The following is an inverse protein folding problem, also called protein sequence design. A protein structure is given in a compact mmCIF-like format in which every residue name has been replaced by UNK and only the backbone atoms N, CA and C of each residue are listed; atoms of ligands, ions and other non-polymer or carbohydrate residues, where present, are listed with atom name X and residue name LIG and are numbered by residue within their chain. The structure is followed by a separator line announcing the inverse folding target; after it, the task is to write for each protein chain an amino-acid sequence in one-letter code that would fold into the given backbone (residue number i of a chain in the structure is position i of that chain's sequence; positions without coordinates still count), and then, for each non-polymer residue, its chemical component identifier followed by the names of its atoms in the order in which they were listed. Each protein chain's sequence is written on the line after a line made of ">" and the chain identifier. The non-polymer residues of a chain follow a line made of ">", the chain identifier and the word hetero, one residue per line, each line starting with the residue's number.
data_IF_549983599001
#
_entry.id   IF_549983599001
#
_cell.length_a   1.000
_cell.length_b   1.000
_cell.length_c   1.000
_cell.angle_alpha   90.00
_cell.angle_beta   90.00
_cell.angle_gamma   90.00
#
_symmetry.space_group_name_H-M   'P 1'
#
loop_
_entity.id
_entity.type
_entity.pdbx_description
1 polymer ?
#
# COMPACT_ATOMS: atom_id res chain seq x y z
N UNK A 1 -52.19 5.87 40.35
CA UNK A 1 -52.80 6.34 38.99
C UNK A 1 -51.58 6.42 38.56
N UNK A 2 -51.41 6.32 37.33
CA UNK A 2 -50.92 5.59 36.31
C UNK A 2 -49.34 6.44 35.72
N UNK A 3 -48.19 5.97 35.53
CA UNK A 3 -47.04 6.55 34.77
C UNK A 3 -47.77 7.06 33.61
N UNK A 4 -47.13 7.94 32.88
CA UNK A 4 -46.96 7.93 31.36
C UNK A 4 -45.57 8.37 31.13
N UNK A 5 -45.33 7.90 29.94
CA UNK A 5 -43.87 7.54 29.24
C UNK A 5 -43.61 8.45 28.32
N UNK A 6 -42.60 9.60 28.45
CA UNK A 6 -42.54 10.60 27.27
C UNK A 6 -41.35 9.56 26.22
N UNK A 7 -41.66 9.00 25.48
CA UNK A 7 -41.46 8.34 24.20
C UNK A 7 -40.17 9.52 24.00
N UNK A 8 -38.89 9.24 23.79
CA UNK A 8 -38.00 9.95 22.78
C UNK A 8 -38.30 9.76 21.22
N UNK A 9 -38.22 10.21 20.53
CA UNK A 9 -38.18 9.58 18.64
C UNK A 9 -36.87 9.19 18.49
N UNK A 10 -36.46 7.69 18.33
CA UNK A 10 -35.72 7.42 17.62
C UNK A 10 -35.55 7.64 16.16
N UNK A 11 -34.83 8.76 16.05
CA UNK A 11 -34.09 8.71 14.26
C UNK A 11 -33.06 7.91 14.04
N UNK A 12 -33.89 6.94 13.11
CA UNK A 12 -32.90 5.80 12.60
C UNK A 12 -31.36 6.84 12.26
N UNK A 13 -30.09 6.06 12.86
CA UNK A 13 -29.15 6.65 11.92
C UNK A 13 -29.18 5.97 10.42
N UNK A 14 -28.88 7.68 9.86
CA UNK A 14 -28.61 7.17 8.45
C UNK A 14 -27.82 6.99 8.14
N UNK A 15 -27.63 5.27 7.29
CA UNK A 15 -26.79 4.31 7.18
C UNK A 15 -26.30 4.73 5.45
N UNK A 16 -25.53 5.70 5.73
CA UNK A 16 -24.62 6.13 4.60
C UNK A 16 -23.52 6.05 4.87
N UNK A 17 -22.41 5.09 5.58
CA UNK A 17 -20.96 4.89 5.29
C UNK A 17 -20.19 3.93 3.95
N UNK A 18 -19.73 4.10 3.11
CA UNK A 18 -19.00 3.73 1.72
C UNK A 18 -19.53 2.10 2.44
N UNK A 19 -19.61 1.56 2.04
CA UNK A 19 -19.79 -0.36 1.58
C UNK A 19 -18.68 0.09 0.70
N UNK A 20 -17.42 -0.16 1.80
CA UNK A 20 -16.16 -0.55 1.26
C UNK A 20 -16.34 -2.46 0.46
N UNK A 21 -16.62 -2.27 -0.77
CA UNK A 21 -16.87 -3.73 -1.25
C UNK A 21 -15.33 -4.44 -1.22
N UNK A 22 -15.23 -5.11 0.30
CA UNK A 22 -14.32 -6.08 0.45
C UNK A 22 -14.06 -7.03 0.06
N UNK A 23 -14.82 -7.44 -1.18
CA UNK A 23 -14.89 -8.99 -1.75
C UNK A 23 -14.16 -9.08 -2.99
N UNK A 24 -13.66 -7.93 -3.34
CA UNK A 24 -13.10 -8.10 -4.79
C UNK A 24 -11.86 -8.43 -5.16
N UNK A 25 -11.47 -9.94 -4.61
CA UNK A 25 -10.05 -10.21 -4.69
C UNK A 25 -9.70 -10.09 -5.97
N UNK A 26 -10.06 -9.57 -7.31
CA UNK A 26 -9.27 -8.94 -8.59
C UNK A 26 -9.35 -7.84 -8.94
N UNK A 27 -8.05 -7.37 -8.93
CA UNK A 27 -8.57 -6.00 -9.59
C UNK A 27 -9.21 -5.96 -11.15
N UNK A 28 -10.03 -5.05 -11.52
CA UNK A 28 -11.23 -5.01 -12.76
C UNK A 28 -10.49 -3.39 -13.25
N UNK A 29 -9.43 -3.68 -14.60
CA UNK A 29 -9.17 -2.36 -15.53
C UNK A 29 -9.50 -2.65 -16.59
N UNK A 30 -9.55 -1.76 -17.45
CA UNK A 30 -9.80 -1.81 -18.75
C UNK A 30 -8.55 -1.79 -19.73
N UNK A 31 -8.88 -2.30 -20.80
CA UNK A 31 -7.29 -2.23 -21.69
C UNK A 31 -6.67 -1.00 -21.26
N UNK A 32 -7.30 0.15 -21.99
CA UNK A 32 -7.23 1.71 -22.11
C UNK A 32 -6.43 2.23 -20.31
N UNK A 33 -7.27 1.57 -18.89
CA UNK A 33 -6.52 2.01 -17.58
C UNK A 33 -5.45 1.07 -17.81
N UNK A 34 -5.33 -0.24 -17.88
CA UNK A 34 -3.67 -0.68 -18.22
C UNK A 34 -2.51 -0.40 -18.56
N UNK A 35 -2.90 0.18 -20.23
CA UNK A 35 -2.11 0.56 -20.87
C UNK A 35 -1.52 2.11 -20.11
N UNK A 36 -2.87 3.01 -20.22
CA UNK A 36 -2.27 4.32 -18.72
C UNK A 36 -1.38 4.20 -17.74
N UNK A 37 -1.56 3.18 -16.67
CA UNK A 37 -1.22 2.41 -16.03
C UNK A 37 0.64 2.54 -16.34
N UNK A 38 0.71 1.64 -17.27
CA UNK A 38 2.25 1.02 -18.01
C UNK A 38 2.72 2.40 -18.45
N UNK A 39 1.90 3.17 -19.12
CA UNK A 39 2.79 4.44 -20.17
C UNK A 39 3.01 5.50 -19.09
N UNK A 40 2.12 6.18 -18.41
CA UNK A 40 2.15 7.12 -17.55
C UNK A 40 3.65 6.45 -16.07
N UNK A 41 3.58 5.65 -15.72
CA UNK A 41 4.77 4.98 -15.03
C UNK A 41 5.83 5.03 -15.67
N UNK A 42 6.46 4.49 -16.89
CA UNK A 42 7.65 4.91 -17.51
C UNK A 42 7.87 6.01 -18.09
N UNK A 43 6.81 7.42 -18.28
CA UNK A 43 7.16 8.13 -18.12
C UNK A 43 7.57 8.66 -16.65
N UNK A 44 7.09 8.59 -15.72
CA UNK A 44 8.11 8.82 -14.45
C UNK A 44 9.37 8.06 -14.22
N UNK A 45 9.62 7.08 -14.71
CA UNK A 45 10.87 6.72 -14.45
C UNK A 45 11.67 7.43 -15.63
N UNK A 46 11.45 7.78 -16.48
CA UNK A 46 12.19 8.24 -17.68
C UNK A 46 12.45 10.12 -17.63
N UNK A 47 11.80 10.29 -16.46
CA UNK A 47 11.87 11.88 -15.96
C UNK A 47 12.64 12.39 -15.01
N UNK A 48 12.29 11.58 -13.90
CA UNK A 48 12.76 11.95 -12.64
C UNK A 48 13.33 10.39 -11.73
N UNK A 49 14.14 10.17 -10.60
CA UNK A 49 14.27 9.26 -9.45
C UNK A 49 13.08 9.37 -8.83
N UNK A 50 12.02 8.32 -8.74
CA UNK A 50 10.82 7.94 -8.68
C UNK A 50 11.05 8.10 -7.02
N UNK A 51 12.02 7.36 -6.94
CA UNK A 51 12.78 6.22 -5.67
C UNK A 51 12.57 7.44 -5.07
N UNK A 52 13.49 7.99 -5.05
CA UNK A 52 14.29 9.27 -4.10
C UNK A 52 12.79 10.50 -3.66
N UNK A 53 12.08 10.62 -5.07
CA UNK A 53 11.24 11.29 -4.72
C UNK A 53 9.96 10.94 -4.12
N UNK A 54 9.51 9.61 -4.51
CA UNK A 54 8.79 9.09 -3.43
C UNK A 54 9.03 9.45 -2.05
N UNK A 55 10.30 9.13 -1.24
CA UNK A 55 11.58 8.93 -0.43
C UNK A 55 11.32 10.24 0.21
N UNK A 56 11.48 11.65 -0.24
CA UNK A 56 11.61 12.82 0.13
C UNK A 56 10.31 13.59 0.73
N UNK A 57 9.30 12.60 0.36
CA UNK A 57 7.99 13.23 0.21
C UNK A 57 7.62 12.64 1.68
N UNK A 58 7.89 11.17 1.58
CA UNK A 58 7.57 10.70 2.85
C UNK A 58 8.13 11.17 4.37
N UNK A 59 9.83 11.78 4.00
CA UNK A 59 10.61 12.35 5.28
C UNK A 59 10.01 13.80 5.31
N UNK A 60 9.48 14.59 4.46
CA UNK A 60 9.21 15.96 4.77
C UNK A 60 7.63 15.73 4.82
N UNK A 61 6.90 14.88 5.12
CA UNK A 61 5.39 14.57 5.14
C UNK A 61 5.29 14.49 6.77
N UNK A 62 4.86 15.91 7.80
CA UNK A 62 4.64 15.68 9.09
C UNK A 62 4.09 14.68 9.92
N UNK A 63 2.74 14.12 8.84
CA UNK A 63 2.31 13.07 9.34
C UNK A 63 2.92 11.62 8.93
N UNK A 64 3.70 11.00 8.74
CA UNK A 64 4.29 10.28 7.91
C UNK A 64 5.18 10.06 9.20
N UNK A 65 4.99 8.65 9.47
CA UNK A 65 5.99 8.32 10.31
C UNK A 65 7.67 7.39 9.99
N UNK A 66 7.72 7.83 8.57
CA UNK A 66 8.59 6.82 7.62
C UNK A 66 9.89 7.51 8.24
N UNK A 67 10.03 8.69 8.99
CA UNK A 67 11.24 9.08 9.60
C UNK A 67 11.57 8.30 10.48
N UNK A 68 10.92 8.05 11.45
CA UNK A 68 11.18 7.54 12.74
C UNK A 68 11.10 5.69 12.31
N UNK A 69 10.08 5.09 11.68
CA UNK A 69 10.77 3.97 11.03
C UNK A 69 12.18 3.36 10.57
N UNK A 70 12.45 4.42 9.59
CA UNK A 70 13.68 4.35 9.39
C UNK A 70 15.05 4.60 10.14
N UNK A 71 14.54 5.35 11.19
CA UNK A 71 15.47 5.59 12.19
C UNK A 71 16.04 4.25 13.36
N UNK A 72 15.02 3.62 13.16
CA UNK A 72 14.84 2.46 14.32
C UNK A 72 14.92 1.04 13.17
N UNK A 73 15.35 1.28 12.25
CA UNK A 73 16.08 0.24 11.35
C UNK A 73 17.72 0.97 10.85
N UNK A 74 17.57 1.93 10.82
CA UNK A 74 19.49 2.27 9.96
C UNK A 74 19.52 3.62 11.08
N UNK A 75 19.54 3.54 12.50
CA UNK A 75 20.40 4.29 13.04
C UNK A 75 19.88 6.03 12.89
N UNK A 76 20.04 6.65 13.79
CA UNK A 76 20.01 8.07 14.03
C UNK A 76 20.00 9.01 12.86
N UNK A 77 19.22 9.48 12.03
CA UNK A 77 18.56 10.52 11.30
C UNK A 77 18.98 12.23 11.99
N UNK A 78 20.44 12.59 11.77
CA UNK A 78 20.72 13.60 12.21
C UNK A 78 20.50 15.11 10.91
N UNK A 79 19.61 15.20 10.65
CA UNK A 79 19.06 16.62 9.76
C UNK A 79 18.06 17.02 10.19
N UNK A 80 17.99 18.32 10.28
CA UNK A 80 17.32 19.41 10.29
C UNK A 80 16.20 20.14 9.13
N UNK A 81 16.68 20.08 8.03
CA UNK A 81 16.30 20.46 6.97
C UNK A 81 15.69 19.81 6.33
N UNK A 82 14.54 20.66 5.13
CA UNK A 82 13.91 19.68 4.27
C UNK A 82 14.83 18.90 3.31
N UNK A 83 14.12 17.53 3.42
CA UNK A 83 15.10 16.15 2.56
C UNK A 83 15.19 16.35 1.13
N UNK A 84 16.30 16.62 0.10
CA UNK A 84 16.22 16.47 -0.90
C UNK A 84 16.07 14.96 -1.62
N UNK A 85 16.27 14.75 -3.40
CA UNK A 85 16.86 13.62 -3.56
C UNK A 85 18.67 13.78 -3.65
N UNK A 86 19.12 14.78 -3.51
CA UNK A 86 20.81 14.76 -3.24
C UNK A 86 20.83 14.12 -2.23
N UNK A 87 20.25 14.91 -1.17
CA UNK A 87 20.46 13.96 0.31
C UNK A 87 20.17 12.74 0.59
N UNK A 88 19.41 12.28 -0.05
CA UNK A 88 18.46 11.24 0.02
C UNK A 88 19.48 10.06 -0.74
N UNK A 89 19.92 10.28 -1.74
CA UNK A 89 21.04 9.77 -2.90
C UNK A 89 22.30 9.69 -2.24
N UNK A 90 23.04 10.43 -1.43
CA UNK A 90 24.32 10.90 -1.43
C UNK A 90 24.25 10.27 0.19
N UNK A 91 23.60 10.73 0.96
CA UNK A 91 23.75 10.39 2.47
C UNK A 91 22.54 9.44 3.60
N UNK A 92 21.59 8.71 2.61
CA UNK A 92 20.72 8.12 3.07
C UNK A 92 20.63 6.53 2.54
N UNK A 93 21.70 5.56 2.66
CA UNK A 93 21.61 4.38 2.23
C UNK A 93 20.54 3.83 2.38
N UNK A 94 19.78 3.84 3.59
CA UNK A 94 18.81 2.64 3.89
C UNK A 94 17.53 3.20 3.14
N UNK A 95 16.83 4.83 3.10
CA UNK A 95 16.38 5.73 2.36
C UNK A 95 16.02 5.18 0.74
N UNK A 96 16.80 4.93 0.51
CA UNK A 96 17.19 4.69 -1.12
C UNK A 96 17.13 3.70 -1.32
N UNK A 97 17.78 2.28 -0.89
CA UNK A 97 17.45 1.14 -0.89
C UNK A 97 15.87 1.26 -0.80
N UNK A 98 14.83 1.45 0.30
CA UNK A 98 13.50 1.49 0.76
C UNK A 98 13.14 2.26 -1.27
N UNK A 99 13.47 3.08 -1.66
CA UNK A 99 12.59 3.87 -2.66
C UNK A 99 12.87 3.04 -4.16
N UNK A 100 14.33 2.23 -3.89
CA UNK A 100 14.31 1.27 -4.80
C UNK A 100 13.75 -0.19 -5.15
N UNK A 101 13.44 -0.25 -3.64
CA UNK A 101 12.16 -1.19 -3.24
C UNK A 101 11.22 -1.15 -4.01
N UNK A 102 10.38 -0.04 -3.80
CA UNK A 102 9.15 0.46 -4.37
C UNK A 102 9.20 0.34 -5.95
N UNK A 103 10.14 1.30 -6.45
CA UNK A 103 10.28 0.74 -7.92
C UNK A 103 10.65 -0.03 -8.18
N UNK A 104 11.36 -0.99 -8.02
CA UNK A 104 10.82 -2.54 -8.41
C UNK A 104 9.78 -3.16 -8.15
N UNK A 105 9.35 -2.80 -6.66
CA UNK A 105 8.43 -3.42 -6.77
C UNK A 105 7.30 -2.83 -8.33
N UNK A 106 6.86 -1.95 -8.18
CA UNK A 106 6.00 -1.02 -8.85
C UNK A 106 6.21 -1.70 -10.45
N UNK A 107 7.43 -1.58 -11.25
CA UNK A 107 8.11 -1.54 -12.36
C UNK A 107 6.91 -3.47 -12.47
N UNK A 108 7.20 -4.50 -11.56
CA UNK A 108 7.43 -5.47 -11.37
C UNK A 108 5.57 -5.32 -11.89
N UNK A 109 4.86 -4.73 -10.86
CA UNK A 109 3.31 -5.19 -11.20
C UNK A 109 2.97 -4.47 -12.28
N UNK A 110 3.33 -3.54 -12.95
CA UNK A 110 3.34 -3.18 -14.05
C UNK A 110 3.26 -3.17 -15.18
N UNK A 111 4.59 -4.32 -15.45
CA UNK A 111 4.67 -4.97 -16.31
C UNK A 111 4.07 -6.15 -16.48
N UNK A 112 3.55 -7.15 -15.22
CA UNK A 112 2.81 -7.77 -15.64
C UNK A 112 1.04 -7.41 -16.14
N UNK A 113 1.08 -6.33 -15.96
CA UNK A 113 -0.64 -5.86 -16.83
C UNK A 113 -0.80 -6.58 -17.98
N UNK A 114 -0.08 -6.77 -19.33
CA UNK A 114 -0.32 -7.54 -20.17
C UNK A 114 -0.62 -8.34 -20.21
N UNK A 115 -0.71 -9.72 -18.84
CA UNK A 115 -0.53 -10.90 -18.35
C UNK A 115 -2.10 -11.42 -18.26
N UNK A 116 -2.56 -12.56 -18.68
CA UNK A 116 -3.99 -13.04 -18.33
C UNK A 116 -4.44 -13.06 -16.68
N UNK A 117 -3.01 -13.34 -16.44
CA UNK A 117 -3.39 -13.52 -14.75
C UNK A 117 -3.20 -12.54 -14.01
N UNK A 118 -2.46 -11.00 -14.50
CA UNK A 118 -1.75 -9.72 -14.09
C UNK A 118 -2.18 -9.53 -12.72
N UNK A 119 -3.97 -9.66 -12.28
CA UNK A 119 -4.63 -9.41 -10.90
C UNK A 119 -4.26 -10.64 -9.88
N UNK A 120 -3.99 -11.72 -10.58
CA UNK A 120 -3.46 -12.63 -9.43
C UNK A 120 -1.97 -12.76 -9.27
N UNK A 121 -0.96 -12.58 -10.05
CA UNK A 121 0.22 -12.44 -9.88
C UNK A 121 0.46 -10.83 -8.84
N UNK A 122 -0.44 -10.05 -9.25
CA UNK A 122 -0.07 -8.33 -8.78
C UNK A 122 -0.56 -8.28 -7.30
N UNK A 123 -1.79 -9.30 -6.89
CA UNK A 123 -2.58 -10.43 -5.63
C UNK A 123 -0.89 -10.68 -4.71
N UNK A 124 -0.71 -11.70 -5.52
CA UNK A 124 0.27 -12.30 -4.75
C UNK A 124 1.69 -11.59 -4.13
N UNK A 125 2.19 -10.60 -4.98
CA UNK A 125 3.45 -10.07 -5.32
C UNK A 125 3.23 -9.11 -3.62
N UNK A 126 2.19 -8.51 -3.92
CA UNK A 126 1.71 -7.53 -2.53
C UNK A 126 1.18 -8.26 -1.35
N UNK A 127 0.45 -9.36 -1.71
CA UNK A 127 0.79 -10.09 -0.22
C UNK A 127 2.11 -10.82 0.31
N UNK A 128 2.71 -11.34 -0.35
CA UNK A 128 4.25 -11.78 0.04
C UNK A 128 4.91 -10.25 0.35
N UNK A 129 5.19 -9.18 0.06
CA UNK A 129 5.66 -8.01 0.87
C UNK A 129 4.84 -7.67 2.04
N UNK A 130 3.45 -7.86 1.97
CA UNK A 130 3.02 -7.78 3.61
C UNK A 130 3.84 -8.57 4.06
N UNK A 131 3.73 -9.69 4.12
CA UNK A 131 4.21 -11.07 4.95
C UNK A 131 5.79 -10.44 5.25
N UNK A 132 6.55 -9.71 4.36
CA UNK A 132 7.74 -9.65 4.60
C UNK A 132 7.88 -8.38 5.35
N UNK A 133 6.96 -7.21 5.09
CA UNK A 133 6.75 -6.08 6.71
C UNK A 133 6.76 -6.48 7.48
N UNK A 134 5.62 -7.95 7.88
CA UNK A 134 5.65 -7.99 9.45
C UNK A 134 7.39 -8.72 9.84
N UNK A 135 7.53 -9.90 9.11
CA UNK A 135 9.34 -10.29 9.61
C UNK A 135 10.10 -9.42 9.73
N UNK A 136 9.96 -7.93 9.00
CA UNK A 136 11.00 -7.34 8.79
C UNK A 136 10.83 -6.19 10.27
N UNK A 137 9.32 -6.29 11.08
CA UNK A 137 9.17 -5.35 11.73
C UNK A 137 8.09 -4.10 11.30
N UNK A 138 7.70 -3.52 10.23
CA UNK A 138 8.12 -2.54 9.76
C UNK A 138 6.04 -2.18 9.99
N UNK A 139 5.96 -1.39 10.65
CA UNK A 139 4.25 -1.68 11.39
C UNK A 139 3.63 -0.12 10.92
N UNK A 140 3.20 -0.17 9.78
CA UNK A 140 2.07 0.77 9.24
C UNK A 140 0.86 1.32 9.88
N UNK A 141 0.30 2.27 10.67
CA UNK A 141 -0.40 2.71 10.55
C UNK A 141 -1.00 3.51 9.87
N UNK A 142 -2.54 3.51 9.29
CA UNK A 142 -3.44 3.91 8.62
C UNK A 142 -2.85 5.58 7.55
N UNK A 143 -2.27 6.54 8.16
CA UNK A 143 -1.92 7.51 8.01
C UNK A 143 -0.72 7.38 7.33
N UNK A 144 -0.13 6.11 7.20
CA UNK A 144 1.71 5.69 6.97
C UNK A 144 1.20 5.74 5.16
N UNK A 145 -0.04 4.58 5.29
CA UNK A 145 -0.86 4.08 3.98
C UNK A 145 -1.13 5.38 3.37
N UNK A 146 -2.17 6.38 3.88
CA UNK A 146 -2.27 7.39 3.31
C UNK A 146 -1.09 8.10 2.60
N UNK A 147 -0.08 8.33 3.37
CA UNK A 147 1.13 9.00 2.63
C UNK A 147 2.07 8.31 1.44
N UNK A 148 1.65 7.49 1.54
CA UNK A 148 2.88 6.42 0.71
C UNK A 148 1.51 6.85 -0.65
N UNK A 149 0.72 6.08 -0.31
CA UNK A 149 -0.66 6.30 -1.41
C UNK A 149 -0.10 8.39 -2.24
N UNK A 150 -0.65 8.78 -1.47
CA UNK A 150 -1.00 10.61 -1.88
C UNK A 150 0.95 10.68 -3.06
N UNK A 151 2.01 10.22 -1.80
CA UNK A 151 3.65 10.73 -2.33
C UNK A 151 3.57 9.63 -3.98
N UNK A 152 3.42 8.89 -3.82
CA UNK A 152 3.08 8.01 -5.15
C UNK A 152 2.10 8.63 -6.04
N UNK A 153 1.23 9.11 -6.13
CA UNK A 153 0.62 9.76 -6.67
C UNK A 153 0.99 11.22 -7.08
N UNK A 154 1.36 11.84 -6.67
CA UNK A 154 1.80 13.62 -6.47
C UNK A 154 2.91 12.84 -7.73
N UNK A 155 3.76 12.07 -7.54
CA UNK A 155 5.41 11.42 -7.94
C UNK A 155 4.70 11.14 -9.46
N UNK A 156 3.71 10.50 -10.09
CA UNK A 156 3.43 9.86 -11.09
C UNK A 156 2.64 10.41 -11.93
N UNK A 157 1.81 11.85 -11.01
CA UNK A 157 0.82 12.57 -11.75
C UNK A 157 0.91 13.95 -11.69
N UNK A 158 1.74 14.44 -10.55
CA UNK A 158 1.78 15.81 -10.50
C UNK A 158 2.74 16.59 -10.60
N UNK A 159 4.07 15.87 -10.50
CA UNK A 159 5.22 15.84 -11.07
C UNK A 159 5.69 15.55 -12.82
N UNK A 160 4.83 14.89 -13.24
CA UNK A 160 4.87 14.00 -14.69
C UNK A 160 3.82 14.11 -14.99
N UNK A 161 3.05 15.26 -15.58
CA UNK A 161 1.82 15.72 -15.97
C UNK A 161 1.75 15.04 -17.53
N UNK A 162 1.01 14.31 -17.76
CA UNK A 162 0.35 14.04 -19.57
C UNK A 162 0.86 15.31 -19.75
N UNK A 163 1.81 15.72 -21.25
CA UNK A 163 1.54 16.86 -22.10
C UNK A 163 1.01 16.57 -22.68
N UNK A 164 -0.15 16.84 -23.26
CA UNK A 164 -1.01 17.30 -24.52
C UNK A 164 -0.15 16.77 -26.00
N UNK A 165 0.57 18.21 -25.70
CA UNK A 165 1.31 18.69 -26.60
C UNK A 165 2.40 18.31 -28.07
N UNK A 166 2.17 16.65 -27.31
CA UNK A 166 3.65 16.05 -27.52
C UNK A 166 2.89 14.73 -28.03
N UNK A 167 1.74 14.42 -28.23
CA UNK A 167 0.88 13.20 -28.27
C UNK A 167 1.13 12.36 -30.04
N UNK A 168 2.50 12.37 -30.26
CA UNK A 168 3.07 10.97 -30.69
C UNK A 168 2.94 10.10 -30.07
N UNK A 169 1.82 9.68 -29.06
CA UNK A 169 2.19 8.44 -28.73
C UNK A 169 1.96 7.39 -29.68
N UNK A 170 2.94 6.29 -29.80
CA UNK A 170 2.82 4.97 -30.50
C UNK A 170 1.28 4.35 -30.38
N UNK A 171 -0.05 5.29 -30.18
CA UNK A 171 -1.20 4.65 -30.50
C UNK A 171 -1.39 4.30 -32.28
N UNK A 172 -0.61 3.47 -32.61
CA UNK A 172 -0.62 2.74 -34.04
C UNK A 172 -1.81 1.27 -33.51
N UNK A 173 -3.22 2.17 -33.06
CA UNK A 173 -4.49 1.18 -33.11
C UNK A 173 -5.07 2.02 -34.47
N UNK A 174 -5.07 1.91 -35.60
CA UNK A 174 -5.32 3.20 -36.67
C UNK A 174 -5.87 1.87 -37.28
N UNK A 175 -6.60 0.84 -36.70
CA UNK A 175 -7.26 -0.49 -37.71
C UNK A 175 -9.04 -0.54 -37.16
N UNK A 176 -9.08 -0.03 -36.08
CA UNK A 176 -10.47 -0.27 -35.18
C UNK A 176 -10.93 1.49 -34.85
N UNK A 177 -11.80 1.49 -35.06
CA UNK A 177 -12.29 3.39 -35.01
C UNK A 177 -13.29 2.75 -33.42
N UNK A 178 -12.29 2.74 -32.96
CA UNK A 178 -12.94 2.99 -31.15
C UNK A 178 -12.44 3.96 -30.88
N UNK A 179 -13.42 5.10 -30.27
CA UNK A 179 -13.18 6.02 -29.82
C UNK A 179 -11.82 6.24 -28.60
N UNK A 180 -11.18 6.87 -28.38
CA UNK A 180 -10.28 7.41 -27.32
C UNK A 180 -11.02 7.98 -26.26
N UNK A 181 -11.05 6.93 -25.21
CA UNK A 181 -12.06 8.00 -23.75
C UNK A 181 -11.10 8.89 -23.72
N UNK A 182 -12.04 10.23 -24.24
CA UNK A 182 -11.07 11.17 -24.11
C UNK A 182 -10.74 11.60 -21.96
N UNK A 183 -12.06 11.23 -21.57
CA UNK A 183 -12.15 10.77 -20.25
C UNK A 183 -10.55 10.49 -19.30
N UNK A 184 -9.99 9.52 -20.43
CA UNK A 184 -9.06 9.27 -19.69
C UNK A 184 -7.73 10.52 -19.86
N UNK A 185 -7.86 11.58 -20.28
CA UNK A 185 -6.67 12.57 -20.42
C UNK A 185 -7.44 13.61 -18.84
N UNK A 186 -8.81 13.26 -18.56
CA UNK A 186 -8.75 14.13 -16.93
C UNK A 186 -8.15 13.41 -15.83
N UNK A 187 -7.45 14.84 -15.02
CA UNK A 187 -6.98 14.22 -13.97
C UNK A 187 -7.22 13.50 -12.96
N UNK A 188 -8.89 14.03 -12.54
CA UNK A 188 -9.33 13.23 -11.82
C UNK A 188 -10.13 11.50 -12.28
N UNK A 189 -10.11 11.05 -13.64
CA UNK A 189 -10.02 9.95 -13.63
C UNK A 189 -8.90 9.35 -13.92
N UNK A 190 -7.25 10.29 -13.87
CA UNK A 190 -5.81 9.66 -14.08
C UNK A 190 -5.66 9.06 -12.43
N UNK A 191 -6.19 10.17 -11.75
CA UNK A 191 -6.04 9.82 -10.56
C UNK A 191 -6.85 8.72 -9.86
N UNK A 192 -8.15 8.55 -10.38
CA UNK A 192 -9.17 7.32 -10.24
C UNK A 192 -8.42 5.53 -10.34
N UNK A 193 -7.65 5.88 -11.74
CA UNK A 193 -7.04 5.14 -12.21
C UNK A 193 -6.11 4.08 -11.28
N UNK A 194 -5.23 5.22 -10.84
CA UNK A 194 -4.34 4.91 -10.02
C UNK A 194 -4.29 4.35 -8.64
N UNK A 195 -5.26 5.06 -7.84
CA UNK A 195 -6.03 4.72 -7.00
C UNK A 195 -6.43 3.35 -6.55
N UNK A 196 -7.18 2.92 -8.21
CA UNK A 196 -8.00 1.49 -7.89
C UNK A 196 -6.07 0.36 -7.29
N UNK A 197 -5.39 0.49 -8.86
CA UNK A 197 -4.25 -0.47 -8.48
C UNK A 197 -3.43 -0.19 -6.94
N UNK A 198 -3.23 0.92 -6.58
CA UNK A 198 -2.99 1.66 -5.04
C UNK A 198 -3.69 1.19 -4.25
N UNK A 199 -4.81 1.12 -4.15
CA UNK A 199 -5.83 0.40 -2.72
C UNK A 199 -5.81 -0.93 -3.07
N UNK A 200 -5.59 -1.65 -4.43
CA UNK A 200 -5.69 -3.11 -4.02
C UNK A 200 -4.37 -3.77 -4.03
N UNK A 201 -2.82 -3.04 -4.59
CA UNK A 201 -2.10 -3.45 -3.71
C UNK A 201 -1.86 -3.49 -1.93
N UNK A 202 -2.51 -2.34 -1.57
CA UNK A 202 -2.17 -1.75 0.03
C UNK A 202 -2.69 -2.52 0.88
N UNK A 203 -4.30 -3.45 0.52
CA UNK A 203 -5.50 -4.30 0.67
C UNK A 203 -4.72 -5.45 0.62
N UNK A 204 -4.11 -6.06 -0.18
CA UNK A 204 -3.73 -7.70 -0.70
C UNK A 204 -2.12 -7.47 0.40
N UNK A 205 -1.08 -6.33 0.75
CA UNK A 205 -0.26 -6.20 1.84
C UNK A 205 -1.00 -6.33 2.73
N UNK A 206 -1.76 -5.53 3.20
CA UNK A 206 -2.65 -5.80 4.32
C UNK A 206 -3.11 -6.81 4.84
N UNK A 207 -3.70 -8.01 4.00
CA UNK A 207 -3.70 -9.48 3.94
C UNK A 207 -2.50 -10.32 4.43
N UNK A 208 -1.50 -9.93 3.54
CA UNK A 208 -0.46 -10.68 3.87
C UNK A 208 0.34 -10.49 5.51
N UNK A 209 0.45 -9.01 5.53
CA UNK A 209 0.78 -9.02 6.95
C UNK A 209 0.16 -9.16 7.95
N UNK A 210 -0.98 -9.74 8.17
CA UNK A 210 -2.20 -9.86 9.27
C UNK A 210 -2.23 -11.54 9.46
N UNK A 211 -2.10 -12.23 7.99
CA UNK A 211 -1.96 -13.50 7.81
C UNK A 211 -0.68 -14.09 8.58
N UNK A 212 0.59 -13.58 8.43
CA UNK A 212 1.52 -14.05 9.29
C UNK A 212 1.73 -13.41 10.52
N UNK A 213 1.04 -12.52 10.88
CA UNK A 213 0.37 -12.01 12.48
C UNK A 213 0.39 -13.53 12.93
N UNK A 214 -1.11 -13.59 12.87
CA UNK A 214 -2.03 -14.20 12.83
C UNK A 214 -1.20 -15.70 13.33
N UNK A 215 -0.60 -16.15 11.38
CA UNK A 215 0.45 -17.54 12.17
C UNK A 215 1.54 -17.68 13.27
N UNK A 216 1.98 -16.40 13.59
CA UNK A 216 3.28 -16.79 14.64
C UNK A 216 2.24 -16.55 16.40
N UNK A 217 1.31 -15.91 16.30
CA UNK A 217 0.66 -15.90 17.48
C UNK A 217 -0.17 -17.46 17.86
N UNK A 218 -0.15 -18.15 16.41
CA UNK A 218 -0.59 -19.57 17.13
C UNK A 218 0.40 -20.23 17.61
N UNK A 219 1.76 -20.05 16.36
CA UNK A 219 2.56 -20.86 17.43
C UNK A 219 3.40 -20.63 18.56
N UNK A 220 3.16 -19.14 18.71
CA UNK A 220 3.55 -18.83 19.95
C UNK A 220 2.38 -19.62 21.44
N UNK A 221 1.55 -19.98 20.81
CA UNK A 221 0.75 -20.26 22.27
C UNK A 221 0.40 -21.90 22.16
N UNK A 222 1.38 -22.52 20.76
CA UNK A 222 1.33 -24.18 21.30
C UNK A 222 2.67 -24.36 21.91
N UNK A 223 3.45 -23.43 21.83
CA UNK A 223 4.99 -23.11 22.35
C UNK A 223 5.12 -23.12 24.25
N UNK A 224 3.64 -22.28 24.44
CA UNK A 224 3.35 -22.44 26.13
C UNK A 224 3.18 -23.83 26.44
N UNK A 225 3.69 -24.33 27.43
CA UNK A 225 3.78 -25.73 28.29
C UNK A 225 2.29 -25.54 29.13
N UNK A 226 1.54 -25.85 28.88
CA UNK A 226 0.61 -25.86 30.16
C UNK A 226 0.68 -26.96 30.93
N UNK A 227 1.68 -25.87 32.18
CA UNK A 227 1.65 -26.83 33.59
C UNK A 227 -0.05 -26.39 34.40
N UNK A 228 -0.03 -26.91 35.20
CA UNK A 228 0.06 -27.81 36.18
C UNK A 228 0.17 -29.61 36.36
N UNK A 229 1.18 -29.98 36.76
CA UNK A 229 0.86 -31.04 37.05
C UNK A 229 0.43 -30.90 38.92
N UNK A 230 -0.71 -31.46 39.17
CA UNK A 230 -1.22 -31.92 40.86
C UNK A 230 -0.26 -32.50 41.52
N UNK A 231 -0.14 -32.55 42.54
CA UNK A 231 0.78 -33.48 43.28
C UNK A 231 -0.14 -34.86 43.52
N UNK A 232 0.48 -36.15 42.86
CA UNK A 232 -0.07 -37.31 43.39
C UNK A 232 0.70 -37.75 44.82
N UNK A 233 0.20 -38.05 45.50
CA UNK A 233 0.10 -38.87 47.06
C UNK A 233 0.79 -40.20 46.60
N UNK A 234 1.94 -40.55 47.13
CA UNK A 234 2.66 -41.82 47.74
C UNK A 234 2.93 -41.80 48.99
N UNK A 235 2.21 -42.65 50.00
CA UNK A 235 2.72 -43.52 51.29
C UNK A 235 4.06 -43.77 51.04
N UNK A 236 4.69 -44.31 52.03
CA UNK A 236 5.24 -45.04 53.06
C UNK A 236 6.28 -45.21 54.19
N UNK A 237 5.94 -44.98 55.38
CA UNK A 237 6.57 -45.56 56.29
C UNK A 237 8.34 -45.75 56.70
N UNK A 238 8.51 -45.21 57.96
CA UNK A 238 8.94 -46.42 58.94
C UNK A 238 10.01 -45.35 60.36
N UNK A 239 9.28 -45.72 61.09
CA UNK A 239 10.14 -45.76 62.60
C UNK A 239 9.25 -45.34 64.05
#
# INVERSE_FOLDING_TARGET
>A
MMLDEVRSPFTPRRADSPVDNEDGDTIVLTADEAVFLQASWQRALATIDVGAEVIIRLLNDKRSLFKSLLESHAGHINYSGNFTVEVVNRDLRRAREVGQGVVKFFTKALDCLAEPDASEKIRQMSYELGVLHYKMRVWFQAENWLCVKNSLLTVILDLNPIKLNGLRFGFHSLCSGKHIDIELFEPTAQRRIWTKLLQFVIRNMKKGFLSEALRKDKNVKVDSPTGPNSPTSTSSTSL
#
